data_IF_143239134492
#
_entry.id   IF_143239134492
#
_cell.length_a   1.000
_cell.length_b   1.000
_cell.length_c   1.000
_cell.angle_alpha   90.00
_cell.angle_beta   90.00
_cell.angle_gamma   90.00
#
_symmetry.space_group_name_H-M   'P 1'
#
loop_
_entity.id
_entity.type
_entity.pdbx_description
1 polymer ?
#
# COMPACT_ATOMS: atom_id res chain seq x y z
N UNK A 1 -18.35 21.28 -19.00
CA UNK A 1 -17.37 21.52 -18.03
C UNK A 1 -16.64 23.12 -17.93
N UNK A 2 -16.32 23.52 -16.77
CA UNK A 2 -15.57 24.84 -16.52
C UNK A 2 -14.24 25.01 -16.11
N UNK A 3 -13.54 25.90 -16.55
CA UNK A 3 -12.41 26.05 -15.53
C UNK A 3 -12.67 27.48 -14.45
N UNK A 4 -12.39 27.03 -13.32
CA UNK A 4 -12.45 28.48 -12.29
C UNK A 4 -11.00 28.43 -11.89
N UNK A 5 -10.13 29.86 -11.60
CA UNK A 5 -9.23 30.03 -10.93
C UNK A 5 -9.80 29.78 -9.71
N UNK A 6 -8.47 29.59 -8.75
CA UNK A 6 -8.29 29.21 -7.38
C UNK A 6 -7.92 30.06 -6.34
N UNK A 7 -8.29 31.44 -6.00
CA UNK A 7 -7.85 32.13 -5.10
C UNK A 7 -6.79 33.18 -6.67
N UNK A 8 -6.18 33.87 -5.99
CA UNK A 8 -5.40 34.83 -6.63
C UNK A 8 -4.19 34.38 -7.56
N UNK A 9 -4.04 35.36 -8.65
CA UNK A 9 -3.08 34.88 -10.03
C UNK A 9 -1.58 35.49 -8.84
N UNK A 10 -0.86 35.07 -9.07
CA UNK A 10 0.48 35.50 -8.64
C UNK A 10 1.49 35.82 -9.51
N UNK A 11 2.08 37.04 -9.75
CA UNK A 11 2.98 37.19 -10.78
C UNK A 11 3.54 38.17 -10.82
N UNK A 12 5.25 37.92 -11.01
CA UNK A 12 5.98 38.49 -10.73
C UNK A 12 7.16 38.43 -12.19
N UNK A 13 8.08 39.69 -12.50
CA UNK A 13 9.33 39.51 -13.65
C UNK A 13 8.64 38.86 -15.03
N UNK A 14 7.85 38.98 -15.47
CA UNK A 14 6.60 38.29 -16.55
C UNK A 14 6.81 36.80 -16.49
N UNK A 15 6.80 36.27 -15.13
CA UNK A 15 5.95 35.17 -14.89
C UNK A 15 4.50 35.04 -14.24
N UNK A 16 3.92 34.18 -14.44
CA UNK A 16 2.61 34.17 -13.50
C UNK A 16 1.99 32.94 -12.89
N UNK A 17 1.67 32.62 -11.24
CA UNK A 17 1.31 31.05 -10.98
C UNK A 17 -0.52 31.22 -11.09
N UNK A 18 -0.90 30.56 -11.50
CA UNK A 18 -2.09 30.14 -10.59
C UNK A 18 -2.56 29.14 -10.35
N UNK A 19 -3.61 28.75 -9.32
CA UNK A 19 -4.04 27.22 -9.50
C UNK A 19 -5.87 27.38 -9.87
N UNK A 20 -6.45 26.08 -10.89
CA UNK A 20 -7.63 26.20 -11.38
C UNK A 20 -8.30 24.86 -10.55
N UNK A 21 -9.29 24.83 -11.25
CA UNK A 21 -9.88 23.63 -11.14
C UNK A 21 -11.25 23.64 -12.51
N UNK A 22 -11.24 22.36 -12.74
CA UNK A 22 -12.15 21.53 -13.86
C UNK A 22 -13.08 20.88 -13.08
N UNK A 23 -14.86 21.76 -13.45
CA UNK A 23 -16.01 21.00 -13.39
C UNK A 23 -16.99 20.87 -14.12
N UNK A 24 -17.89 20.00 -13.75
CA UNK A 24 -19.00 20.20 -14.51
C UNK A 24 -19.84 21.77 -13.55
N UNK A 25 -21.05 22.29 -14.06
CA UNK A 25 -21.59 23.38 -13.66
C UNK A 25 -22.30 23.05 -12.42
N UNK A 26 -21.60 23.47 -11.67
CA UNK A 26 -22.09 23.38 -9.83
C UNK A 26 -21.99 22.06 -9.15
N UNK A 27 -21.21 21.17 -9.86
CA UNK A 27 -20.62 20.17 -9.49
C UNK A 27 -19.04 20.58 -8.78
N UNK A 28 -18.56 19.25 -7.87
CA UNK A 28 -17.37 19.84 -7.32
C UNK A 28 -16.17 19.27 -8.50
N UNK A 29 -14.87 20.18 -8.21
CA UNK A 29 -13.94 19.97 -9.32
C UNK A 29 -13.67 18.62 -9.23
N UNK A 30 -13.15 17.70 -10.84
CA UNK A 30 -12.77 16.73 -11.19
C UNK A 30 -11.34 16.85 -11.54
N UNK A 31 -10.51 18.08 -11.76
CA UNK A 31 -9.53 18.28 -11.64
C UNK A 31 -8.76 19.01 -10.92
N UNK A 32 -7.88 19.60 -10.43
CA UNK A 32 -7.60 20.67 -9.55
C UNK A 32 -6.18 20.82 -9.99
N UNK A 33 -5.70 21.95 -10.48
CA UNK A 33 -4.32 22.12 -11.11
C UNK A 33 -3.15 23.29 -10.37
N UNK A 34 -2.49 23.65 -10.73
CA UNK A 34 -1.55 25.27 -11.00
C UNK A 34 -0.81 25.05 -12.47
N UNK A 35 -0.29 26.57 -13.12
CA UNK A 35 0.02 26.44 -13.91
C UNK A 35 1.31 27.34 -13.56
N UNK A 36 2.47 27.37 -14.16
CA UNK A 36 3.13 28.89 -14.45
C UNK A 36 3.38 28.88 -16.00
N UNK A 37 3.12 30.09 -15.98
CA UNK A 37 3.57 30.91 -17.22
C UNK A 37 4.41 32.00 -17.42
N UNK A 38 4.94 32.00 -18.69
CA UNK A 38 5.87 32.94 -18.83
C UNK A 38 5.46 33.75 -20.14
N UNK A 39 5.82 35.32 -19.82
CA UNK A 39 4.85 35.94 -21.20
C UNK A 39 6.14 37.27 -21.05
N UNK A 40 6.46 37.41 -22.52
CA UNK A 40 6.80 38.33 -23.35
C UNK A 40 6.79 39.50 -23.34
N UNK A 41 7.97 40.82 -23.50
CA UNK A 41 7.51 42.10 -22.86
C UNK A 41 6.15 42.90 -23.58
N UNK A 42 5.81 41.95 -24.84
CA UNK A 42 4.19 42.38 -25.25
C UNK A 42 3.38 42.00 -24.54
N UNK A 43 3.66 41.11 -23.40
CA UNK A 43 2.27 40.41 -22.21
C UNK A 43 1.67 38.92 -22.69
N UNK A 44 2.33 38.34 -24.01
CA UNK A 44 2.02 37.50 -24.74
C UNK A 44 2.31 36.39 -23.92
N UNK A 45 1.60 35.15 -23.91
CA UNK A 45 2.35 33.56 -22.70
C UNK A 45 3.02 33.22 -24.05
N UNK A 46 4.63 33.15 -23.81
CA UNK A 46 5.50 31.88 -23.91
C UNK A 46 5.83 30.55 -24.04
N UNK A 47 5.26 30.37 -22.59
CA UNK A 47 5.69 29.05 -22.05
C UNK A 47 4.20 29.05 -20.91
N UNK A 48 3.71 27.30 -21.17
CA UNK A 48 3.15 27.02 -20.06
C UNK A 48 3.57 25.54 -19.41
N UNK A 49 3.45 25.92 -18.17
CA UNK A 49 4.24 24.55 -17.38
C UNK A 49 2.90 24.41 -16.47
N UNK A 50 2.41 22.95 -16.85
CA UNK A 50 1.20 22.91 -15.93
C UNK A 50 1.17 21.68 -14.94
N UNK A 51 0.97 21.21 -13.69
CA UNK A 51 0.74 20.68 -12.95
C UNK A 51 -0.35 20.33 -12.67
N UNK A 52 -0.39 19.23 -11.70
CA UNK A 52 -1.81 18.66 -11.29
C UNK A 52 -1.66 18.12 -9.97
N UNK A 53 -2.40 18.63 -9.04
CA UNK A 53 -2.43 18.26 -7.67
C UNK A 53 -3.81 17.27 -7.49
N UNK A 54 -4.66 16.85 -8.45
CA UNK A 54 -5.82 16.07 -8.64
C UNK A 54 -6.42 15.59 -9.74
N UNK A 55 -6.58 14.76 -10.47
CA UNK A 55 -7.49 14.30 -11.38
C UNK A 55 -7.33 12.59 -11.48
N UNK A 56 -8.43 12.07 -12.46
CA UNK A 56 -9.02 11.12 -13.10
C UNK A 56 -7.75 10.03 -12.74
N UNK A 57 -6.90 9.08 -11.93
CA UNK A 57 -5.71 8.50 -12.53
C UNK A 57 -4.37 9.17 -11.52
N UNK A 58 -4.53 10.14 -11.20
CA UNK A 58 -3.82 10.73 -10.36
C UNK A 58 -4.51 10.72 -8.55
N UNK A 59 -3.59 9.62 -8.64
CA UNK A 59 -3.12 8.81 -6.77
C UNK A 59 -2.08 9.29 -5.85
N UNK A 60 -2.42 10.87 -5.40
CA UNK A 60 -1.31 11.28 -4.36
C UNK A 60 -1.01 11.04 -3.35
N UNK A 61 -2.20 10.08 -3.00
CA UNK A 61 -1.88 9.04 -1.83
C UNK A 61 -1.57 7.57 -2.06
N UNK A 62 -0.58 7.84 -2.22
CA UNK A 62 0.13 6.29 -2.16
C UNK A 62 0.10 5.76 -0.59
N UNK A 63 -0.95 5.40 -0.32
CA UNK A 63 -1.11 4.36 1.14
C UNK A 63 -0.43 3.29 1.28
N UNK A 64 0.51 3.65 1.66
CA UNK A 64 1.92 3.03 1.88
C UNK A 64 1.34 1.32 1.66
N UNK A 65 2.07 0.47 0.77
CA UNK A 65 1.74 -0.90 0.52
C UNK A 65 1.55 -1.25 1.96
N UNK A 66 0.36 -2.21 2.17
CA UNK A 66 0.79 -2.87 3.25
C UNK A 66 1.51 -4.15 2.63
N UNK A 67 2.09 -4.66 4.00
CA UNK A 67 2.95 -5.93 3.62
C UNK A 67 2.57 -7.17 4.39
N UNK A 68 2.37 -8.42 3.81
CA UNK A 68 1.97 -9.59 4.38
C UNK A 68 3.11 -10.38 4.59
N UNK A 69 3.01 -10.70 5.38
CA UNK A 69 3.47 -12.25 6.05
C UNK A 69 3.34 -13.04 4.99
N UNK A 70 3.64 -14.17 5.14
CA UNK A 70 2.80 -15.08 4.22
C UNK A 70 3.96 -16.54 4.70
N UNK A 71 3.09 -17.58 5.57
CA UNK A 71 3.77 -18.72 5.73
C UNK A 71 3.16 -20.03 5.17
N UNK A 72 3.16 -20.49 4.22
CA UNK A 72 2.62 -21.97 3.92
C UNK A 72 3.13 -22.98 4.27
N UNK A 73 2.85 -23.97 5.62
CA UNK A 73 3.30 -24.74 6.49
C UNK A 73 3.02 -25.92 6.59
N UNK A 74 3.71 -27.09 6.15
CA UNK A 74 3.39 -28.40 5.95
C UNK A 74 4.26 -29.48 7.32
N UNK A 75 3.52 -30.65 7.31
CA UNK A 75 4.22 -31.57 8.16
C UNK A 75 3.77 -30.95 9.37
N UNK A 76 3.12 -30.23 10.11
CA UNK A 76 3.01 -29.65 11.50
C UNK A 76 2.52 -30.63 12.56
N UNK A 77 3.17 -30.65 13.36
CA UNK A 77 3.43 -31.89 14.11
C UNK A 77 2.73 -31.04 15.65
N UNK A 78 1.31 -31.36 15.52
CA UNK A 78 0.80 -31.14 16.96
C UNK A 78 1.32 -31.23 17.89
N UNK A 79 1.56 -30.56 19.42
CA UNK A 79 1.56 -30.51 20.63
C UNK A 79 2.27 -29.74 20.98
N UNK A 80 2.91 -29.61 22.03
CA UNK A 80 3.44 -28.43 23.48
C UNK A 80 3.94 -27.40 22.54
N UNK A 81 5.10 -27.62 21.87
CA UNK A 81 5.51 -26.37 21.05
C UNK A 81 4.74 -25.61 20.47
N UNK A 82 3.98 -26.28 19.20
CA UNK A 82 2.61 -25.67 18.51
C UNK A 82 1.32 -25.05 19.12
N UNK A 83 1.36 -25.47 20.89
CA UNK A 83 0.28 -24.89 21.11
C UNK A 83 1.06 -23.68 21.79
N UNK A 84 2.05 -24.05 22.71
CA UNK A 84 3.50 -22.66 23.06
C UNK A 84 3.01 -21.70 22.03
N UNK A 85 3.52 -22.11 20.93
CA UNK A 85 3.59 -20.69 19.38
C UNK A 85 2.11 -20.38 19.52
N UNK A 86 0.99 -20.66 19.37
CA UNK A 86 0.05 -20.20 19.40
C UNK A 86 -0.75 -19.60 20.53
N UNK A 87 -0.62 -19.76 21.92
CA UNK A 87 -0.76 -19.12 22.89
C UNK A 87 -0.22 -17.65 22.78
N UNK A 88 1.28 -17.89 22.07
CA UNK A 88 2.23 -16.41 22.51
C UNK A 88 1.72 -15.67 21.23
N UNK A 89 1.63 -15.86 19.86
CA UNK A 89 1.82 -15.21 18.87
C UNK A 89 0.79 -13.85 18.70
N UNK A 90 -0.10 -13.73 19.22
CA UNK A 90 -1.46 -12.34 19.06
C UNK A 90 -0.19 -11.40 19.80
N UNK A 91 0.50 -11.81 21.22
CA UNK A 91 1.24 -10.20 21.88
C UNK A 91 2.24 -10.10 21.30
N UNK A 92 2.97 -11.17 20.07
CA UNK A 92 3.79 -10.61 19.71
C UNK A 92 3.67 -9.74 18.48
N UNK A 93 2.41 -9.77 17.74
CA UNK A 93 1.93 -9.23 16.53
C UNK A 93 1.53 -7.64 17.24
N UNK A 94 0.91 -7.56 18.25
CA UNK A 94 0.20 -5.88 18.50
C UNK A 94 1.12 -4.57 18.53
N UNK A 95 1.97 -4.88 19.39
CA UNK A 95 2.79 -3.71 18.84
C UNK A 95 3.25 -3.33 17.41
N UNK A 96 3.39 -4.27 16.42
CA UNK A 96 3.87 -3.90 14.95
C UNK A 96 2.39 -3.77 14.21
N UNK A 97 1.00 -3.54 14.71
CA UNK A 97 -0.09 -3.85 14.00
C UNK A 97 -0.69 -4.77 13.13
N UNK A 98 0.33 -6.31 13.13
CA UNK A 98 -0.06 -7.12 12.84
C UNK A 98 -1.44 -7.73 13.39
N UNK A 99 -2.43 -8.41 12.05
CA UNK A 99 -3.49 -8.78 12.16
C UNK A 99 -3.39 -10.12 11.04
N UNK A 100 -3.99 -11.13 11.70
CA UNK A 100 -4.23 -12.42 11.16
C UNK A 100 -5.43 -12.06 9.76
N UNK A 101 -5.39 -12.63 8.33
CA UNK A 101 -5.75 -12.29 7.30
C UNK A 101 -6.43 -13.93 6.90
N UNK A 102 -5.54 -15.04 6.91
CA UNK A 102 -5.79 -16.62 6.89
C UNK A 102 -5.39 -17.14 8.12
N UNK A 103 -5.28 -17.91 8.76
CA UNK A 103 -4.65 -18.72 9.91
C UNK A 103 -5.20 -19.93 9.12
N UNK A 104 -4.89 -20.73 8.35
CA UNK A 104 -5.07 -21.89 7.94
C UNK A 104 -6.22 -22.34 7.26
N UNK A 105 -7.06 -23.64 7.32
CA UNK A 105 -8.30 -24.20 6.73
C UNK A 105 -8.67 -24.71 6.12
N UNK A 106 -9.55 -25.05 5.06
CA UNK A 106 -9.56 -25.98 4.02
C UNK A 106 -10.07 -24.96 2.72
N UNK A 107 -9.46 -24.97 2.17
CA UNK A 107 -9.37 -24.04 0.77
C UNK A 107 -10.52 -25.09 0.03
N UNK A 108 -11.35 -24.53 -1.03
CA UNK A 108 -12.03 -24.94 -1.93
C UNK A 108 -10.80 -25.43 -3.07
N UNK A 109 -10.35 -26.02 -3.72
CA UNK A 109 -9.34 -25.89 -4.65
C UNK A 109 -9.80 -26.18 -5.99
N UNK A 110 -9.56 -25.18 -6.93
CA UNK A 110 -10.59 -24.53 -8.13
C UNK A 110 -9.22 -25.16 -9.46
N UNK A 111 -8.18 -25.29 -8.84
CA UNK A 111 -7.22 -25.79 -10.04
C UNK A 111 -5.95 -25.93 -9.33
N UNK A 112 -5.13 -27.38 -9.82
CA UNK A 112 -4.03 -28.15 -9.30
C UNK A 112 -4.37 -28.70 -8.17
N UNK A 113 -3.07 -29.27 -7.23
CA UNK A 113 -3.37 -29.62 -6.07
C UNK A 113 -3.08 -28.56 -4.68
N UNK A 114 -3.86 -28.96 -3.71
CA UNK A 114 -3.20 -28.52 -2.48
C UNK A 114 -3.01 -29.18 -1.14
N UNK A 115 -2.03 -29.04 -0.38
CA UNK A 115 -1.55 -29.60 0.68
C UNK A 115 -0.70 -28.17 1.45
N UNK A 116 -1.08 -28.60 3.34
CA UNK A 116 -0.72 -27.66 4.14
C UNK A 116 -2.09 -26.72 4.42
N UNK A 117 -1.10 -25.70 5.66
CA UNK A 117 -1.70 -24.93 5.62
C UNK A 117 -1.20 -23.30 5.07
N UNK A 118 -1.80 -22.54 4.98
CA UNK A 118 -1.57 -21.23 4.51
C UNK A 118 -2.14 -19.93 5.85
N UNK A 119 -1.00 -19.27 6.20
CA UNK A 119 -0.97 -18.41 6.94
C UNK A 119 -1.26 -16.64 6.42
N UNK A 120 -1.65 -16.00 6.36
CA UNK A 120 -1.17 -14.68 6.06
C UNK A 120 -1.70 -13.62 6.99
N UNK A 121 -0.51 -13.08 7.45
CA UNK A 121 -0.22 -11.99 8.48
C UNK A 121 -0.28 -9.90 7.46
N UNK A 122 -1.06 -9.66 8.07
CA UNK A 122 -1.34 -8.39 7.57
C UNK A 122 -0.61 -7.00 8.45
N UNK A 123 0.32 -6.31 8.10
CA UNK A 123 1.06 -4.98 8.77
C UNK A 123 0.93 -3.86 7.58
N UNK A 124 0.93 -2.82 8.46
CA UNK A 124 0.30 -1.47 8.38
C UNK A 124 1.83 -1.31 6.78
N UNK A 125 2.81 -1.55 7.09
CA UNK A 125 4.03 -1.42 6.40
C UNK A 125 5.41 -2.44 6.23
N UNK A 126 6.13 -2.67 5.49
CA UNK A 126 7.41 -2.93 5.34
C UNK A 126 8.48 -3.30 6.76
N UNK A 127 8.40 -1.96 7.29
CA UNK A 127 9.31 -1.35 8.23
C UNK A 127 8.53 -2.65 9.88
N UNK A 128 7.49 -2.21 9.80
CA UNK A 128 6.23 -3.22 10.96
C UNK A 128 6.58 -4.33 10.87
N UNK A 129 6.28 -5.12 9.69
CA UNK A 129 6.62 -6.27 9.12
C UNK A 129 8.09 -6.97 9.30
N UNK A 130 8.85 -6.56 9.03
CA UNK A 130 9.98 -6.84 10.05
C UNK A 130 10.41 -6.37 11.06
N UNK A 131 10.05 -5.42 11.73
CA UNK A 131 10.15 -5.03 13.22
C UNK A 131 9.57 -6.48 13.93
N UNK A 132 8.51 -6.52 13.66
CA UNK A 132 7.85 -8.23 14.27
C UNK A 132 8.46 -9.05 14.03
N UNK A 133 8.58 -9.62 12.94
CA UNK A 133 10.14 -10.77 12.48
C UNK A 133 11.21 -11.01 13.42
N UNK A 134 11.64 -9.63 13.57
CA UNK A 134 12.98 -9.41 14.31
C UNK A 134 12.94 -9.08 15.82
N UNK A 135 11.89 -8.96 16.31
CA UNK A 135 11.51 -8.43 17.46
C UNK A 135 12.20 -9.61 18.58
N UNK A 136 12.32 -9.54 19.77
CA UNK A 136 13.23 -10.34 20.70
C UNK A 136 11.59 -11.42 21.24
N UNK A 137 10.37 -10.79 21.28
CA UNK A 137 9.97 -11.32 21.92
C UNK A 137 9.23 -12.35 20.13
N UNK A 138 9.14 -12.38 19.27
CA UNK A 138 8.80 -13.11 18.28
C UNK A 138 10.21 -13.95 17.90
N UNK A 139 11.06 -13.95 17.88
CA UNK A 139 12.36 -14.95 17.79
C UNK A 139 12.30 -15.56 18.87
N UNK A 140 11.62 -15.09 20.29
CA UNK A 140 11.56 -16.56 21.57
C UNK A 140 10.52 -17.30 21.35
N UNK A 141 9.30 -17.07 20.24
CA UNK A 141 8.62 -18.02 20.03
C UNK A 141 8.86 -18.61 18.54
N UNK A 142 9.30 -18.49 18.12
CA UNK A 142 9.54 -18.51 16.60
C UNK A 142 10.35 -20.27 16.76
N UNK A 143 10.85 -20.92 17.42
CA UNK A 143 11.89 -21.75 17.29
C UNK A 143 10.61 -23.04 17.78
N UNK A 144 9.61 -22.61 18.43
CA UNK A 144 8.04 -23.58 18.86
C UNK A 144 7.65 -24.23 17.39
N UNK A 145 8.08 -23.32 16.68
CA UNK A 145 6.84 -23.33 15.09
C UNK A 145 8.07 -24.26 14.42
N UNK A 146 9.26 -23.48 14.00
CA UNK A 146 10.28 -24.06 13.24
C UNK A 146 10.65 -25.45 13.20
N UNK A 147 10.75 -25.79 14.71
CA UNK A 147 11.27 -27.22 15.27
C UNK A 147 9.85 -28.39 14.91
N UNK A 148 9.03 -27.85 14.83
CA UNK A 148 7.39 -28.65 14.71
C UNK A 148 6.57 -28.41 13.30
N UNK A 149 7.06 -27.93 12.34
CA UNK A 149 6.35 -27.71 11.39
C UNK A 149 7.61 -27.28 9.95
N UNK A 150 7.39 -27.64 8.80
CA UNK A 150 8.22 -27.57 7.58
C UNK A 150 7.44 -26.80 6.66
N UNK A 151 8.09 -26.00 5.76
CA UNK A 151 7.54 -24.99 4.77
C UNK A 151 8.23 -23.59 4.39
N UNK A 152 7.86 -22.75 3.61
CA UNK A 152 8.41 -21.09 3.93
C UNK A 152 7.44 -19.80 4.49
N UNK A 153 8.20 -19.41 5.03
CA UNK A 153 7.67 -18.11 5.33
C UNK A 153 8.37 -16.79 4.83
N UNK A 154 7.61 -16.23 4.24
CA UNK A 154 8.69 -14.25 3.65
C UNK A 154 7.30 -13.42 3.69
N UNK A 155 7.76 -11.96 3.68
CA UNK A 155 7.36 -10.81 3.42
C UNK A 155 7.12 -10.66 2.32
N UNK A 156 6.01 -10.04 1.74
CA UNK A 156 5.50 -9.58 0.70
C UNK A 156 4.85 -8.51 0.57
N UNK A 157 5.29 -7.72 -0.16
CA UNK A 157 4.31 -6.04 -0.69
C UNK A 157 2.96 -6.38 -1.04
N UNK A 158 1.51 -5.95 -0.54
CA UNK A 158 0.70 -6.01 -1.80
C UNK A 158 1.16 -4.72 -2.77
N UNK A 159 -0.33 -4.32 -3.01
CA UNK A 159 -0.43 -3.48 -4.14
C UNK A 159 -1.50 -2.43 -4.31
N UNK A 160 -1.61 -1.50 -4.25
CA UNK A 160 -3.00 0.13 -4.26
C UNK A 160 -4.16 -0.75 -4.69
N UNK A 161 -4.88 -0.47 -4.49
CA UNK A 161 -6.50 -0.54 -4.66
C UNK A 161 -6.79 -0.70 -6.59
N UNK A 162 -5.92 0.31 -7.25
CA UNK A 162 -6.02 0.79 -8.67
C UNK A 162 -4.99 -0.30 -9.16
N UNK A 163 -4.36 -0.95 -8.98
CA UNK A 163 -3.44 -1.86 -9.45
C UNK A 163 -4.31 -2.96 -10.76
N UNK A 164 -3.86 -3.00 -12.25
CA UNK A 164 -4.60 -3.91 -12.94
C UNK A 164 -3.52 -4.82 -13.26
N UNK A 165 -3.87 -6.25 -13.42
CA UNK A 165 -2.79 -7.25 -14.06
C UNK A 165 -1.85 -6.79 -14.82
N UNK A 166 -2.18 -5.69 -15.95
CA UNK A 166 -1.46 -5.17 -16.80
C UNK A 166 -0.24 -4.12 -16.41
N UNK A 167 -0.09 -4.21 -14.89
CA UNK A 167 1.24 -2.62 -14.87
C UNK A 167 2.24 -4.00 -14.13
N UNK A 168 2.33 -5.19 -14.56
CA UNK A 168 3.22 -6.37 -14.38
C UNK A 168 4.12 -6.06 -15.79
N UNK A 169 3.32 -5.43 -17.03
CA UNK A 169 3.97 -6.03 -18.21
C UNK A 169 5.19 -4.57 -18.83
N UNK A 170 5.11 -3.61 -17.41
CA UNK A 170 5.68 -2.41 -18.07
C UNK A 170 7.36 -2.24 -17.57
#
# INVERSE_FOLDING_TARGET
MRFRLLGDVDAHHGQARFRWALAPVDSEPVVIGFDVVTVNDDGLITTVLGFLDRAPGLNDEVEPARTYAVAHLHDVRMGDGIVGYLNGIDDTLRPFGGKFIIHGGRPTVLEGEWTGDLIVLEFPDRASAEGWYRSDAYQRILPLRTDNAAGTAFLIDGVDDAHAATDILR
#
